data_IF_343720469754
#
_entry.id   IF_343720469754
#
_cell.length_a   1.000
_cell.length_b   1.000
_cell.length_c   1.000
_cell.angle_alpha   90.00
_cell.angle_beta   90.00
_cell.angle_gamma   90.00
#
_symmetry.space_group_name_H-M   'P 1'
#
loop_
_entity.id
_entity.type
_entity.pdbx_description
1 polymer ?
#
# COMPACT_ATOMS: atom_id res chain seq x y z
N UNK A 1 11.64 17.38 30.26
CA UNK A 1 10.36 17.07 29.63
C UNK A 1 10.86 15.45 28.88
N UNK A 2 11.97 15.21 28.48
CA UNK A 2 12.35 14.11 27.57
C UNK A 2 12.64 12.61 28.52
N UNK A 3 13.09 12.76 29.78
CA UNK A 3 13.03 11.88 31.01
C UNK A 3 11.24 11.45 31.22
N UNK A 4 10.87 12.22 31.05
CA UNK A 4 9.56 11.49 31.63
C UNK A 4 8.63 11.15 30.36
N UNK A 5 8.70 11.22 29.16
CA UNK A 5 8.28 11.02 27.94
C UNK A 5 8.98 9.37 27.97
N UNK A 6 10.35 9.08 27.86
CA UNK A 6 10.79 7.85 28.24
C UNK A 6 10.46 7.00 29.13
N UNK A 7 9.81 7.31 30.04
CA UNK A 7 9.41 6.69 31.17
C UNK A 7 7.84 6.53 30.96
N UNK A 8 7.35 7.33 30.40
CA UNK A 8 5.93 7.00 29.96
C UNK A 8 5.88 5.82 28.37
N UNK A 9 6.86 5.79 27.72
CA UNK A 9 6.93 5.01 26.74
C UNK A 9 7.27 3.58 27.42
N UNK A 10 8.38 3.27 28.05
CA UNK A 10 8.33 2.11 28.83
C UNK A 10 7.46 1.40 29.68
N UNK A 11 6.29 2.63 30.17
CA UNK A 11 4.94 1.97 30.82
C UNK A 11 4.27 1.17 29.80
N UNK A 12 4.35 2.33 28.90
CA UNK A 12 3.32 1.67 27.69
C UNK A 12 3.63 0.28 27.02
N UNK A 13 5.34 -0.10 27.05
CA UNK A 13 5.40 -0.67 26.14
C UNK A 13 5.16 -2.36 27.02
N UNK A 14 5.43 -2.04 28.37
CA UNK A 14 5.35 -2.71 29.78
C UNK A 14 3.74 -3.52 29.81
N UNK A 15 2.57 -2.15 29.67
CA UNK A 15 1.21 -2.88 29.57
C UNK A 15 1.11 -3.45 28.24
N UNK A 16 1.65 -2.82 26.74
CA UNK A 16 1.60 -3.89 25.27
C UNK A 16 1.76 -5.67 25.63
N UNK A 17 3.03 -5.55 26.66
CA UNK A 17 3.69 -7.06 26.55
C UNK A 17 2.35 -7.70 27.61
N UNK A 18 2.79 -7.05 28.46
CA UNK A 18 1.78 -8.09 29.20
C UNK A 18 0.06 -8.12 28.68
N UNK A 19 -0.70 -7.17 27.98
CA UNK A 19 -1.73 -7.54 27.49
C UNK A 19 -1.93 -8.80 26.15
N UNK A 20 -0.50 -8.66 25.62
CA UNK A 20 -0.73 -9.68 24.69
C UNK A 20 0.11 -10.63 25.12
N UNK A 21 0.99 -11.00 26.40
CA UNK A 21 0.96 -12.20 27.36
C UNK A 21 -0.59 -12.70 27.80
N UNK A 22 -1.38 -11.72 28.17
CA UNK A 22 -2.85 -12.07 29.00
C UNK A 22 -3.95 -12.96 27.39
N UNK A 23 -3.47 -12.52 26.53
CA UNK A 23 -4.45 -12.88 25.27
C UNK A 23 -3.87 -14.39 24.29
N UNK A 24 -2.34 -14.60 24.56
CA UNK A 24 -1.92 -15.81 24.10
C UNK A 24 -2.08 -16.66 25.43
N UNK A 25 -1.50 -16.89 26.46
CA UNK A 25 -1.74 -17.43 27.66
C UNK A 25 -2.78 -16.69 28.47
N UNK A 26 -3.94 -16.82 28.68
CA UNK A 26 -4.78 -16.16 30.17
C UNK A 26 -4.48 -17.15 31.78
N UNK A 27 -4.41 -18.37 31.48
CA UNK A 27 -4.00 -19.28 32.70
C UNK A 27 -2.32 -18.69 33.26
N UNK A 28 -1.38 -18.39 32.16
CA UNK A 28 -0.30 -17.81 32.80
C UNK A 28 -0.44 -16.61 34.16
N UNK A 29 -1.33 -15.71 33.41
CA UNK A 29 -1.78 -14.57 33.91
C UNK A 29 -2.10 -15.28 35.44
N UNK A 30 -3.26 -15.56 35.11
CA UNK A 30 -3.70 -16.16 36.57
C UNK A 30 -3.22 -17.04 37.75
N UNK A 31 -2.30 -17.18 37.59
CA UNK A 31 -1.07 -17.53 38.96
C UNK A 31 -0.98 -16.85 39.64
N UNK A 32 -1.25 -15.25 39.74
CA UNK A 32 -0.28 -14.13 40.16
C UNK A 32 -1.48 -13.54 40.79
N UNK A 33 -2.75 -13.96 40.61
CA UNK A 33 -3.66 -13.44 41.40
C UNK A 33 -4.87 -14.80 42.03
N UNK A 34 -5.45 -14.77 43.25
CA UNK A 34 -6.36 -16.04 43.53
C UNK A 34 -8.02 -14.98 43.63
N UNK A 35 -8.24 -14.40 42.33
CA UNK A 35 -9.55 -13.71 41.59
C UNK A 35 -10.23 -14.52 41.02
N UNK A 36 -11.61 -14.32 40.60
CA UNK A 36 -12.61 -14.94 40.02
C UNK A 36 -12.17 -14.79 38.53
N UNK A 37 -12.13 -16.43 37.75
CA UNK A 37 -11.55 -16.52 36.41
C UNK A 37 -11.86 -15.61 35.55
N UNK A 38 -10.45 -14.91 34.88
CA UNK A 38 -11.29 -13.58 33.84
C UNK A 38 -11.20 -14.11 32.61
N UNK A 39 -12.25 -13.67 31.84
CA UNK A 39 -12.46 -13.87 30.26
C UNK A 39 -11.98 -13.15 29.67
N UNK A 40 -11.51 -14.07 28.04
CA UNK A 40 -10.37 -13.62 26.67
C UNK A 40 -11.12 -11.96 26.66
N UNK A 41 -12.29 -11.64 27.28
CA UNK A 41 -13.62 -10.39 26.76
C UNK A 41 -13.15 -9.11 28.46
N UNK A 42 -13.03 -9.53 29.10
CA UNK A 42 -12.55 -8.93 30.41
C UNK A 42 -11.18 -8.53 29.84
N UNK A 43 -10.31 -8.95 29.70
CA UNK A 43 -8.56 -8.82 29.53
C UNK A 43 -9.15 -7.52 28.00
N UNK A 44 -9.67 -7.55 27.07
CA UNK A 44 -10.00 -6.66 26.33
C UNK A 44 -10.40 -5.71 26.88
N UNK A 45 -11.63 -5.42 27.57
CA UNK A 45 -12.47 -4.38 27.87
C UNK A 45 -11.64 -3.60 28.56
N UNK A 46 -10.74 -4.35 30.09
CA UNK A 46 -9.74 -3.62 30.70
C UNK A 46 -8.67 -2.82 29.89
N UNK A 47 -8.23 -3.43 28.28
CA UNK A 47 -7.18 -2.84 27.31
C UNK A 47 -7.59 -1.65 26.83
N UNK A 48 -8.61 -1.62 26.46
CA UNK A 48 -9.41 -0.44 25.99
C UNK A 48 -10.00 0.96 26.42
N UNK A 49 -9.89 0.41 27.96
CA UNK A 49 -10.23 1.55 29.07
C UNK A 49 -9.02 2.28 29.48
N UNK A 50 -7.80 1.35 29.79
CA UNK A 50 -6.45 1.64 29.87
C UNK A 50 -5.96 2.73 28.67
N UNK A 51 -6.28 2.47 27.05
CA UNK A 51 -5.62 3.01 26.54
C UNK A 51 -6.29 4.38 26.06
N UNK A 52 -7.60 4.83 26.48
CA UNK A 52 -8.60 6.01 26.64
C UNK A 52 -8.07 6.74 27.63
N UNK A 53 -7.59 6.40 28.64
CA UNK A 53 -6.81 7.22 29.57
C UNK A 53 -5.92 7.77 29.34
N UNK A 54 -5.02 7.36 28.80
CA UNK A 54 -4.14 7.05 28.29
C UNK A 54 -3.71 8.57 27.23
N UNK A 55 -4.51 8.42 26.23
CA UNK A 55 -4.83 9.50 25.37
C UNK A 55 -5.35 10.29 25.45
N UNK A 56 -6.21 10.94 26.77
CA UNK A 56 -6.84 11.75 27.68
C UNK A 56 -5.63 12.25 28.32
N UNK A 57 -4.57 12.08 28.78
CA UNK A 57 -3.55 12.30 29.80
C UNK A 57 -2.26 12.84 28.57
N UNK A 58 -2.41 12.37 27.54
CA UNK A 58 -1.41 13.17 26.58
C UNK A 58 -1.89 14.28 25.48
N UNK A 59 -3.30 14.38 25.77
CA UNK A 59 -3.66 15.32 25.06
C UNK A 59 -3.84 17.00 25.45
N UNK A 60 -3.77 16.70 27.48
CA UNK A 60 -4.05 17.98 27.89
C UNK A 60 -2.59 18.34 27.92
N UNK A 61 -1.21 17.69 27.78
CA UNK A 61 -0.18 18.12 28.06
C UNK A 61 1.03 18.77 26.77
N UNK A 62 0.36 19.06 25.41
CA UNK A 62 0.70 19.23 24.47
C UNK A 62 1.35 20.35 24.13
N UNK A 63 1.98 21.33 24.20
CA UNK A 63 2.66 22.57 23.72
C UNK A 63 2.01 22.72 22.81
N UNK A 64 1.45 23.90 22.41
CA UNK A 64 0.98 24.74 21.21
C UNK A 64 2.07 24.99 19.96
N UNK A 65 1.80 24.04 18.71
CA UNK A 65 2.78 24.42 17.63
C UNK A 65 2.67 25.71 17.81
N UNK A 66 4.22 26.17 17.45
CA UNK A 66 5.12 27.42 16.79
C UNK A 66 4.92 27.61 15.80
N UNK A 67 3.98 28.59 15.04
CA UNK A 67 4.40 29.14 13.64
C UNK A 67 5.23 30.03 13.71
N UNK A 68 6.19 29.39 12.82
CA UNK A 68 7.46 30.84 12.77
C UNK A 68 7.20 30.90 11.01
N UNK A 69 6.99 31.83 10.54
CA UNK A 69 6.99 32.14 9.35
C UNK A 69 7.80 33.84 9.28
N UNK A 70 9.31 33.82 8.58
CA UNK A 70 9.97 34.95 7.88
C UNK A 70 11.26 35.03 7.32
N UNK A 71 10.07 35.24 5.91
CA UNK A 71 11.33 35.77 4.66
C UNK A 71 12.44 35.98 5.36
N UNK A 72 13.56 35.65 4.30
CA UNK A 72 14.96 36.89 3.93
C UNK A 72 15.13 36.96 2.49
N UNK A 73 14.70 37.79 1.94
CA UNK A 73 15.16 38.31 0.75
C UNK A 73 16.53 38.72 0.46
N UNK A 74 17.62 38.31 0.35
CA UNK A 74 18.67 39.45 -0.51
C UNK A 74 19.00 38.58 -1.80
N UNK A 75 18.72 40.04 -2.96
CA UNK A 75 19.15 39.87 -4.16
C UNK A 75 20.63 40.28 -4.22
N UNK A 76 21.08 39.38 -5.43
CA UNK A 76 21.98 39.69 -5.95
C UNK A 76 22.44 39.81 -7.34
N UNK A 77 22.98 40.27 -8.25
CA UNK A 77 22.97 39.39 -9.50
C UNK A 77 24.16 39.16 -9.89
N UNK A 78 24.86 38.35 -10.73
CA UNK A 78 25.69 38.36 -11.86
C UNK A 78 25.66 37.49 -13.02
N UNK A 79 25.36 38.15 -14.33
CA UNK A 79 25.61 37.09 -14.89
C UNK A 79 26.67 36.33 -15.71
N UNK A 80 26.51 35.12 -15.89
CA UNK A 80 26.85 34.17 -17.34
C UNK A 80 26.18 33.19 -17.74
N UNK A 81 26.12 32.88 -19.48
CA UNK A 81 25.96 32.70 -20.17
C UNK A 81 26.26 31.13 -20.03
N UNK A 82 25.67 29.68 -20.57
CA UNK A 82 26.01 29.02 -21.33
C UNK A 82 24.82 27.81 -21.07
N UNK A 83 23.71 27.78 -22.09
CA UNK A 83 23.33 26.59 -22.85
C UNK A 83 23.28 24.61 -22.35
N UNK A 84 22.72 24.67 -21.78
CA UNK A 84 22.01 23.51 -21.65
C UNK A 84 20.85 23.36 -22.18
N UNK A 85 20.75 22.38 -23.24
CA UNK A 85 19.65 21.90 -23.86
C UNK A 85 18.26 21.34 -22.72
N UNK A 86 17.37 22.21 -23.93
CA UNK A 86 16.31 21.70 -23.98
C UNK A 86 15.74 20.51 -24.50
N UNK A 87 15.83 19.07 -23.53
CA UNK A 87 15.09 18.12 -23.90
C UNK A 87 13.70 18.06 -23.91
N UNK A 88 12.92 18.42 -25.26
CA UNK A 88 11.87 18.17 -25.31
C UNK A 88 10.55 17.26 -24.63
N UNK A 89 9.83 18.49 -23.37
CA UNK A 89 8.90 17.87 -22.90
C UNK A 89 7.85 18.01 -24.15
N UNK A 90 7.98 17.45 -25.01
CA UNK A 90 6.64 16.65 -25.97
C UNK A 90 5.83 15.76 -24.71
N UNK A 91 4.86 16.36 -23.39
CA UNK A 91 4.26 15.36 -23.34
C UNK A 91 2.60 15.50 -24.10
N UNK A 92 2.55 14.79 -24.85
CA UNK A 92 1.14 15.16 -25.54
C UNK A 92 0.03 15.18 -24.88
N UNK A 93 -0.62 15.71 -25.11
CA UNK A 93 -1.75 16.36 -24.80
C UNK A 93 -2.97 15.16 -25.35
N UNK A 94 -2.46 13.50 -25.26
CA UNK A 94 -2.87 12.45 -25.77
C UNK A 94 -4.13 12.72 -24.65
N UNK A 95 -5.98 12.77 -25.11
CA UNK A 95 -6.93 12.31 -24.73
C UNK A 95 -6.82 11.00 -24.22
N UNK A 96 -7.07 10.87 -23.18
CA UNK A 96 -6.98 9.69 -21.97
C UNK A 96 -8.39 9.18 -22.75
N UNK A 97 -8.81 8.03 -23.03
CA UNK A 97 -10.08 7.32 -23.01
C UNK A 97 -10.07 6.48 -21.41
N UNK A 98 -11.52 6.63 -21.38
CA UNK A 98 -11.58 6.09 -19.78
C UNK A 98 -13.19 5.35 -20.16
N UNK A 99 -13.60 4.64 -19.14
CA UNK A 99 -15.11 4.38 -18.82
C UNK A 99 -15.53 4.79 -17.44
N UNK A 100 -16.69 5.16 -17.38
CA UNK A 100 -17.38 5.02 -16.19
C UNK A 100 -18.08 3.83 -15.86
N UNK A 101 -17.68 3.41 -15.08
CA UNK A 101 -18.26 1.88 -14.58
C UNK A 101 -19.32 1.92 -13.75
N UNK A 102 -19.73 3.18 -12.86
CA UNK A 102 -20.42 3.85 -11.86
C UNK A 102 -20.45 4.66 -11.52
N UNK A 103 -21.80 5.86 -11.38
CA UNK A 103 -22.09 7.15 -10.95
C UNK A 103 -22.84 7.23 -10.10
N UNK A 104 -22.72 7.09 -8.69
CA UNK A 104 -24.00 6.91 -7.62
C UNK A 104 -23.96 8.32 -7.24
N UNK A 105 -25.02 8.76 -7.01
CA UNK A 105 -25.61 9.91 -6.71
C UNK A 105 -26.59 10.30 -5.38
N UNK A 106 -26.14 11.10 -4.26
CA UNK A 106 -27.17 11.23 -3.15
C UNK A 106 -27.50 12.79 -3.03
N UNK A 107 -28.51 13.06 -3.79
CA UNK A 107 -28.87 14.04 -4.12
C UNK A 107 -27.65 15.02 -4.49
N UNK A 108 -27.31 16.62 -3.89
CA UNK A 108 -26.71 17.35 -3.90
C UNK A 108 -25.21 17.52 -2.81
N UNK A 109 -25.43 16.15 -2.44
CA UNK A 109 -24.68 16.37 -0.97
C UNK A 109 -22.97 15.55 -1.38
N UNK A 110 -23.62 14.51 -2.22
CA UNK A 110 -22.56 13.15 -2.42
C UNK A 110 -22.53 12.78 -3.91
N UNK A 111 -21.37 12.88 -4.88
CA UNK A 111 -21.25 11.78 -5.77
C UNK A 111 -19.97 11.21 -5.35
N UNK A 112 -20.27 9.57 -6.32
CA UNK A 112 -19.11 8.57 -6.26
C UNK A 112 -19.22 8.40 -7.49
N UNK A 113 -17.97 7.81 -8.21
CA UNK A 113 -17.76 7.67 -9.75
C UNK A 113 -16.81 6.48 -9.84
N UNK A 114 -17.00 5.29 -9.80
CA UNK A 114 -16.25 4.40 -10.27
C UNK A 114 -15.87 5.00 -11.79
N UNK A 115 -14.29 4.64 -12.18
CA UNK A 115 -13.88 4.97 -13.64
C UNK A 115 -12.89 3.80 -13.99
N UNK A 116 -12.98 2.84 -14.96
CA UNK A 116 -12.22 1.79 -15.34
C UNK A 116 -10.72 2.81 -16.69
N UNK A 117 -9.67 2.69 -16.56
CA UNK A 117 -8.80 3.08 -17.15
C UNK A 117 -8.05 1.94 -17.93
N UNK A 118 -7.28 2.50 -19.48
CA UNK A 118 -6.75 1.45 -20.03
C UNK A 118 -5.12 1.17 -19.56
N UNK A 119 -4.81 2.17 -18.76
CA UNK A 119 -3.60 1.72 -17.85
C UNK A 119 -3.19 2.94 -17.06
N UNK A 120 -1.98 2.93 -16.24
CA UNK A 120 -1.82 3.66 -15.39
C UNK A 120 -1.31 4.92 -16.05
N UNK A 121 -1.62 6.14 -15.25
CA UNK A 121 -1.03 7.48 -16.31
C UNK A 121 -1.00 8.14 -14.61
N UNK A 122 -0.53 9.87 -15.05
CA UNK A 122 0.25 10.85 -14.38
C UNK A 122 -0.68 10.87 -13.52
N UNK A 123 -0.35 11.84 -11.99
CA UNK A 123 -1.36 12.87 -11.39
C UNK A 123 -2.01 13.91 -12.01
N UNK A 124 -0.85 14.17 -12.82
CA UNK A 124 -1.86 15.38 -13.99
C UNK A 124 -2.45 14.88 -14.76
N UNK A 125 -2.68 13.90 -15.31
CA UNK A 125 -3.74 13.08 -15.86
C UNK A 125 -5.09 12.75 -15.42
N UNK A 126 -4.94 12.33 -14.25
CA UNK A 126 -5.87 12.20 -12.98
C UNK A 126 -6.61 13.23 -12.77
N UNK A 127 -5.88 14.23 -12.39
CA UNK A 127 -6.37 15.67 -11.86
C UNK A 127 -7.22 15.83 -13.22
N UNK A 128 -6.74 16.65 -14.79
CA UNK A 128 -7.60 16.45 -15.53
C UNK A 128 -9.13 15.76 -15.78
N UNK A 129 -8.91 14.04 -15.64
CA UNK A 129 -9.80 13.50 -15.76
C UNK A 129 -11.44 13.60 -14.58
N UNK A 130 -10.38 14.13 -13.34
CA UNK A 130 -11.08 14.23 -12.39
C UNK A 130 -12.04 15.32 -12.62
N UNK A 131 -11.49 16.69 -13.19
CA UNK A 131 -12.13 17.84 -13.19
C UNK A 131 -13.12 17.80 -14.47
N UNK A 132 -12.98 16.75 -15.78
CA UNK A 132 -13.79 16.42 -16.76
C UNK A 132 -15.09 15.86 -15.85
N UNK A 133 -14.71 15.29 -15.47
CA UNK A 133 -15.82 14.23 -14.79
C UNK A 133 -16.84 14.87 -13.97
N UNK A 134 -15.95 15.59 -12.79
CA UNK A 134 -16.83 16.56 -12.07
C UNK A 134 -17.84 17.89 -13.09
N UNK A 135 -17.37 18.11 -14.37
CA UNK A 135 -17.95 19.31 -14.67
C UNK A 135 -18.94 19.30 -15.74
N UNK A 136 -18.91 17.38 -16.07
CA UNK A 136 -19.74 16.65 -17.20
C UNK A 136 -21.10 16.67 -16.62
N UNK A 137 -21.32 16.35 -15.47
CA UNK A 137 -22.67 17.03 -14.69
C UNK A 137 -23.51 18.35 -14.38
N UNK A 138 -24.46 18.24 -15.20
CA UNK A 138 -24.62 19.58 -14.63
C UNK A 138 -25.34 20.18 -12.74
N UNK A 139 -25.16 19.39 -12.84
CA UNK A 139 -25.32 19.26 -10.81
C UNK A 139 -24.41 19.23 -10.15
N UNK A 140 -24.39 20.49 -9.00
CA UNK A 140 -22.91 20.57 -8.48
C UNK A 140 -23.31 19.45 -6.84
N UNK A 141 -22.23 19.16 -6.28
CA UNK A 141 -21.97 18.21 -5.58
C UNK A 141 -21.31 18.87 -4.30
N UNK A 142 -21.40 18.87 -3.21
CA UNK A 142 -20.48 19.32 -2.15
C UNK A 142 -19.15 18.31 -1.89
N UNK A 143 -19.61 16.90 -2.44
CA UNK A 143 -18.23 16.71 -2.34
C UNK A 143 -18.22 15.36 -3.36
N UNK A 144 -17.03 14.90 -4.43
CA UNK A 144 -17.14 13.72 -5.27
C UNK A 144 -16.45 13.23 -5.56
N UNK A 145 -16.42 11.60 -5.12
CA UNK A 145 -15.47 11.02 -5.00
C UNK A 145 -15.55 10.46 -6.19
N UNK A 146 -14.01 9.80 -6.86
CA UNK A 146 -13.63 9.13 -8.05
C UNK A 146 -12.76 8.53 -7.75
N UNK A 147 -13.02 7.10 -7.85
CA UNK A 147 -12.50 5.58 -7.99
C UNK A 147 -12.03 5.46 -9.40
N UNK A 148 -10.62 5.03 -9.45
CA UNK A 148 -9.74 4.23 -10.53
C UNK A 148 -9.35 2.72 -10.57
N UNK A 149 -9.72 2.16 -11.73
CA UNK A 149 -9.40 0.88 -11.81
C UNK A 149 -8.40 0.78 -12.85
N UNK A 150 -8.08 0.08 -12.67
CA UNK A 150 -6.59 -0.31 -14.37
C UNK A 150 -7.51 -1.50 -14.70
N UNK A 151 -7.65 -1.78 -16.42
CA UNK A 151 -8.37 -2.47 -16.65
C UNK A 151 -7.04 -3.79 -16.66
N UNK A 152 -8.02 -4.84 -16.71
CA UNK A 152 -7.14 -6.29 -16.70
C UNK A 152 -6.10 -6.43 -15.46
N UNK A 153 -6.44 -5.49 -14.44
CA UNK A 153 -5.86 -5.65 -12.79
C UNK A 153 -6.94 -6.22 -12.58
N UNK A 154 -7.50 -7.32 -11.73
CA UNK A 154 -8.20 -8.07 -10.69
C UNK A 154 -7.56 -7.96 -9.75
N UNK A 155 -8.02 -6.59 -8.47
CA UNK A 155 -7.89 -5.74 -7.56
C UNK A 155 -9.43 -5.43 -6.73
N UNK A 156 -9.66 -6.05 -5.57
CA UNK A 156 -10.53 -5.60 -4.95
C UNK A 156 -10.67 -3.64 -4.42
N UNK A 157 -9.01 -3.45 -4.75
CA UNK A 157 -9.07 -1.50 -4.27
C UNK A 157 -8.91 -1.07 -5.14
N UNK A 158 -9.33 0.28 -5.74
CA UNK A 158 -8.52 1.26 -7.03
C UNK A 158 -7.37 1.19 -6.38
N UNK A 159 -7.00 1.39 -7.66
CA UNK A 159 -5.05 2.23 -7.90
C UNK A 159 -5.01 3.08 -7.10
N UNK A 160 -6.33 4.21 -7.73
CA UNK A 160 -5.72 5.88 -7.14
C UNK A 160 -7.29 6.11 -7.29
N UNK A 161 -7.60 7.40 -6.00
CA UNK A 161 -8.18 8.19 -6.29
C UNK A 161 -8.71 9.77 -6.01
N UNK A 162 -9.43 9.92 -6.28
CA UNK A 162 -9.62 11.87 -6.22
C UNK A 162 -11.12 12.37 -5.59
N UNK A 163 -10.92 13.25 -4.70
CA UNK A 163 -11.50 13.58 -3.89
C UNK A 163 -11.68 15.21 -4.02
N UNK A 164 -12.97 15.14 -4.44
CA UNK A 164 -13.45 17.18 -4.18
C UNK A 164 -14.22 16.96 -2.63
N UNK A 165 -13.47 17.65 -1.95
CA UNK A 165 -14.01 17.88 -0.45
C UNK A 165 -12.84 19.23 0.02
N UNK A 166 -13.00 20.87 -0.47
CA UNK A 166 -13.81 21.06 -1.01
C UNK A 166 -12.73 21.16 -2.53
N UNK A 167 -11.48 21.15 -2.16
CA UNK A 167 -10.37 21.02 -3.06
C UNK A 167 -10.28 19.64 -3.94
N UNK A 168 -9.65 19.46 -4.46
CA UNK A 168 -9.18 18.36 -5.55
C UNK A 168 -7.86 17.74 -4.97
N UNK A 169 -7.55 16.96 -3.94
CA UNK A 169 -6.71 15.86 -3.41
C UNK A 169 -6.75 14.72 -4.56
N UNK A 170 -5.61 14.30 -4.43
CA UNK A 170 -5.17 12.97 -5.61
C UNK A 170 -4.45 11.98 -4.62
N UNK A 171 -5.27 10.35 -4.42
CA UNK A 171 -3.91 9.55 -3.88
C UNK A 171 -3.96 8.41 -4.11
N UNK A 172 -3.06 8.34 -5.20
CA UNK A 172 -2.39 7.07 -5.10
C UNK A 172 -2.10 5.72 -3.62
N UNK A 173 -2.96 4.29 -4.28
CA UNK A 173 -3.03 3.26 -3.41
C UNK A 173 -1.73 2.21 -3.82
N UNK A 174 -2.16 2.19 -4.93
CA UNK A 174 -0.42 1.61 -5.39
C UNK A 174 0.15 2.26 -6.04
N UNK A 175 1.08 1.70 -6.95
CA UNK A 175 2.48 2.67 -7.33
C UNK A 175 1.89 3.70 -8.30
N UNK A 176 2.44 4.72 -8.85
CA UNK A 176 1.90 5.70 -9.92
C UNK A 176 2.56 4.98 -11.04
N UNK A 177 2.30 5.98 -11.89
CA UNK A 177 2.84 5.30 -13.79
C UNK A 177 4.40 5.26 -13.36
N UNK A 178 4.99 6.12 -12.72
CA UNK A 178 6.47 6.10 -13.10
C UNK A 178 7.28 5.62 -11.96
N UNK A 179 6.58 4.95 -11.02
CA UNK A 179 7.31 4.25 -10.51
C UNK A 179 6.78 2.48 -10.41
N UNK A 180 5.88 2.49 -10.96
CA UNK A 180 5.20 1.15 -11.87
C UNK A 180 6.03 1.19 -13.08
N UNK A 181 6.30 1.88 -13.56
CA UNK A 181 7.62 1.95 -14.82
C UNK A 181 9.15 1.78 -14.26
N UNK A 182 9.56 2.16 -13.38
CA UNK A 182 10.54 1.82 -13.13
C UNK A 182 11.01 0.61 -12.25
N UNK A 183 9.31 -0.09 -11.56
CA UNK A 183 9.71 -0.88 -11.07
C UNK A 183 9.76 -2.68 -12.25
N UNK A 184 8.77 -2.08 -13.17
CA UNK A 184 9.53 -3.01 -14.53
C UNK A 184 11.03 -2.95 -15.40
N UNK A 185 11.69 -2.14 -14.65
CA UNK A 185 12.70 -1.60 -15.38
C UNK A 185 13.99 -1.80 -14.43
N UNK A 186 13.69 -2.77 -13.28
CA UNK A 186 14.35 -2.99 -11.98
C UNK A 186 15.15 -4.53 -12.77
N UNK A 187 16.53 -4.57 -13.12
CA UNK A 187 17.00 -5.93 -13.31
C UNK A 187 16.79 -6.76 -11.79
N UNK A 188 16.01 -7.75 -12.17
CA UNK A 188 15.87 -8.92 -11.86
C UNK A 188 17.04 -9.91 -11.88
N UNK A 189 18.02 -9.46 -11.50
CA UNK A 189 19.06 -10.60 -11.01
C UNK A 189 19.13 -11.23 -10.16
N UNK A 190 19.39 -12.64 -10.86
CA UNK A 190 18.92 -13.73 -9.63
C UNK A 190 19.80 -14.70 -10.11
N UNK A 191 20.47 -15.20 -9.05
CA UNK A 191 21.66 -16.67 -9.19
C UNK A 191 21.02 -18.04 -9.75
N UNK A 192 20.80 -18.14 -11.16
CA UNK A 192 19.97 -19.41 -11.80
C UNK A 192 19.34 -19.17 -12.64
N UNK A 193 18.44 -20.00 -13.61
CA UNK A 193 17.82 -20.36 -14.57
C UNK A 193 16.18 -19.77 -14.04
N UNK A 194 15.79 -18.38 -14.78
CA UNK A 194 14.44 -17.71 -14.61
C UNK A 194 13.38 -18.88 -14.89
N UNK A 195 12.68 -19.15 -13.94
CA UNK A 195 11.58 -20.13 -14.57
C UNK A 195 10.27 -19.37 -15.52
N UNK A 196 9.86 -17.83 -14.30
CA UNK A 196 8.54 -16.77 -14.08
C UNK A 196 9.49 -15.96 -13.48
N UNK A 197 8.64 -14.71 -13.95
CA UNK A 197 8.64 -13.22 -13.68
C UNK A 197 7.13 -12.65 -13.26
N UNK A 198 6.65 -12.36 -12.51
CA UNK A 198 5.25 -11.57 -12.27
C UNK A 198 5.34 -10.55 -11.64
N UNK A 199 4.35 -9.85 -12.09
CA UNK A 199 3.53 -8.35 -11.36
C UNK A 199 2.77 -8.89 -10.48
N UNK A 200 2.91 -8.73 -8.69
CA UNK A 200 2.40 -9.50 -7.56
C UNK A 200 1.94 -8.08 -7.02
N UNK A 201 0.34 -8.24 -6.71
CA UNK A 201 -0.23 -7.06 -6.01
C UNK A 201 -0.71 -7.75 -4.78
N UNK A 202 0.38 -7.84 -4.21
CA UNK A 202 0.10 -8.26 -2.76
C UNK A 202 0.28 -6.83 -1.62
N UNK A 203 -1.18 -7.03 -1.48
CA UNK A 203 -1.67 -5.93 -0.81
C UNK A 203 -1.60 -4.18 -1.62
N UNK A 204 -0.95 -3.45 -0.84
CA UNK A 204 -0.95 -1.96 -1.26
C UNK A 204 0.49 -2.05 -2.13
N UNK A 205 1.27 -2.77 -1.92
CA UNK A 205 2.39 -2.75 -2.87
C UNK A 205 2.56 -3.47 -3.95
N UNK A 206 3.46 -2.98 -4.94
CA UNK A 206 3.41 -3.88 -6.22
C UNK A 206 4.78 -4.11 -6.08
N UNK A 207 5.21 -5.41 -6.47
CA UNK A 207 6.02 -5.52 -6.40
C UNK A 207 6.59 -6.59 -7.62
N UNK A 208 7.72 -7.17 -7.95
CA UNK A 208 7.95 -8.07 -9.05
C UNK A 208 8.35 -9.67 -8.29
N UNK A 209 7.59 -10.63 -8.81
CA UNK A 209 8.15 -11.71 -8.24
C UNK A 209 8.41 -12.85 -9.35
N UNK A 210 10.35 -13.38 -8.96
CA UNK A 210 10.87 -14.06 -9.51
C UNK A 210 11.41 -15.29 -9.04
N UNK A 211 10.61 -16.61 -9.62
CA UNK A 211 10.99 -17.74 -9.56
C UNK A 211 12.27 -18.37 -10.69
N UNK A 212 13.19 -18.88 -9.71
CA UNK A 212 14.13 -19.40 -10.55
C UNK A 212 14.45 -20.92 -9.79
N UNK A 213 15.60 -21.33 -10.86
CA UNK A 213 16.53 -21.88 -10.38
C UNK A 213 17.80 -22.50 -10.77
N UNK A 214 18.46 -22.49 -9.14
CA UNK A 214 19.48 -22.93 -8.89
C UNK A 214 20.47 -24.40 -8.56
N UNK A 215 20.97 -25.08 -9.30
CA UNK A 215 21.20 -26.80 -9.34
C UNK A 215 20.25 -27.09 -9.17
N UNK A 216 19.33 -27.97 -7.96
CA UNK A 216 18.75 -28.42 -7.87
C UNK A 216 17.71 -27.91 -7.39
N UNK A 217 17.22 -27.03 -6.52
CA UNK A 217 16.88 -26.01 -5.77
C UNK A 217 16.32 -25.00 -6.41
N UNK A 218 15.45 -24.94 -5.96
CA UNK A 218 14.14 -23.93 -6.51
C UNK A 218 14.18 -22.69 -5.39
N UNK A 219 13.59 -21.46 -5.98
CA UNK A 219 13.90 -20.21 -5.18
C UNK A 219 12.37 -19.48 -5.54
N UNK A 220 12.12 -18.51 -4.74
CA UNK A 220 11.47 -17.27 -5.00
C UNK A 220 12.00 -16.28 -4.54
N UNK A 221 12.06 -15.01 -5.34
CA UNK A 221 12.60 -13.40 -5.05
C UNK A 221 12.12 -12.48 -5.11
N UNK A 222 11.72 -11.64 -4.32
CA UNK A 222 10.95 -10.24 -4.80
C UNK A 222 11.54 -9.34 -4.54
N UNK A 223 11.22 -8.41 -5.41
CA UNK A 223 11.88 -7.00 -5.93
C UNK A 223 11.33 -6.07 -5.97
N UNK A 224 11.30 -5.20 -4.57
CA UNK A 224 10.39 -4.18 -4.55
C UNK A 224 11.49 -2.69 -5.19
N UNK A 225 10.53 -1.60 -5.30
CA UNK A 225 11.23 -0.60 -5.88
C UNK A 225 12.42 0.21 -5.13
N UNK A 226 12.68 -0.26 -3.69
CA UNK A 226 13.49 0.67 -2.79
C UNK A 226 14.22 -0.59 -1.95
N UNK A 227 13.82 -2.12 -1.92
CA UNK A 227 14.29 -3.16 -1.91
C UNK A 227 13.94 -4.49 -2.78
N UNK A 228 15.21 -4.96 -2.25
CA UNK A 228 14.92 -6.63 -2.49
C UNK A 228 15.23 -7.98 -1.64
N UNK A 229 14.31 -8.29 -1.37
CA UNK A 229 14.28 -9.34 -0.18
C UNK A 229 15.09 -10.62 -0.69
N UNK A 230 15.44 -11.19 0.68
CA UNK A 230 15.96 -12.37 0.90
C UNK A 230 15.17 -13.73 -0.08
N UNK A 231 15.69 -14.19 -0.98
CA UNK A 231 15.06 -15.43 -1.54
C UNK A 231 14.74 -16.67 -0.77
N UNK A 232 13.28 -16.95 -1.06
CA UNK A 232 12.61 -18.12 -0.44
C UNK A 232 12.97 -19.01 -0.64
N UNK A 233 13.17 -20.32 -0.05
CA UNK A 233 13.72 -21.84 -0.93
C UNK A 233 11.97 -22.36 -1.19
N UNK A 234 11.96 -22.67 -2.46
CA UNK A 234 10.81 -23.60 -2.56
C UNK A 234 11.44 -25.48 -2.84
N UNK A 235 10.13 -25.70 -2.58
CA UNK A 235 9.62 -27.08 -2.59
C UNK A 235 8.75 -27.58 -4.33
N UNK A 236 9.26 -28.31 -5.28
CA UNK A 236 8.52 -28.07 -5.81
C UNK A 236 7.90 -30.02 -5.92
N UNK A 237 6.47 -29.79 -6.62
CA UNK A 237 5.55 -31.18 -6.77
C UNK A 237 4.76 -30.66 -8.33
N UNK A 238 5.09 -31.38 -9.49
CA UNK A 238 4.72 -30.95 -10.33
C UNK A 238 4.46 -29.56 -10.87
N UNK A 239 3.13 -28.96 -10.51
CA UNK A 239 3.14 -27.59 -11.06
C UNK A 239 3.18 -26.66 -9.74
N UNK A 240 3.15 -27.59 -8.81
CA UNK A 240 3.11 -26.62 -7.48
C UNK A 240 4.58 -26.47 -6.45
N UNK A 241 4.49 -25.57 -6.19
CA UNK A 241 5.79 -24.65 -5.04
C UNK A 241 5.26 -24.61 -3.94
N UNK A 242 5.82 -25.34 -3.08
CA UNK A 242 6.04 -24.96 -1.55
C UNK A 242 6.70 -24.13 -1.26
N UNK A 243 6.46 -23.46 0.35
CA UNK A 243 7.66 -22.82 1.28
C UNK A 243 8.28 -24.10 1.12
N UNK A 244 9.67 -24.08 1.63
CA UNK A 244 10.67 -24.95 2.29
C UNK A 244 10.00 -25.17 3.98
N UNK A 245 9.71 -23.75 4.54
CA UNK A 245 9.57 -23.37 5.77
C UNK A 245 8.39 -23.91 5.90
N UNK A 246 8.46 -24.95 6.73
CA UNK A 246 6.96 -25.73 6.92
C UNK A 246 5.77 -24.89 7.84
N UNK A 247 6.17 -23.92 8.40
CA UNK A 247 5.34 -23.28 9.10
C UNK A 247 4.34 -22.28 7.84
N UNK A 248 5.03 -21.98 6.56
CA UNK A 248 4.39 -21.19 5.71
C UNK A 248 3.38 -22.26 4.80
N UNK A 249 1.81 -21.81 5.25
CA UNK A 249 1.37 -22.68 4.49
C UNK A 249 0.56 -22.49 3.15
N UNK A 250 0.95 -20.96 2.74
CA UNK A 250 1.03 -20.49 1.60
C UNK A 250 1.77 -21.16 0.40
N UNK A 251 1.00 -21.28 -1.17
CA UNK A 251 1.86 -22.13 -1.49
C UNK A 251 1.53 -21.77 -3.30
N UNK A 252 2.06 -21.95 -4.20
CA UNK A 252 1.89 -21.44 -5.51
C UNK A 252 1.48 -22.67 -6.30
N UNK A 253 1.20 -22.15 -7.93
CA UNK A 253 0.76 -22.69 -9.10
C UNK A 253 0.55 -21.63 -10.21
N UNK A 254 1.50 -22.22 -11.05
CA UNK A 254 1.86 -21.31 -12.14
C UNK A 254 0.41 -22.36 -13.53
N UNK A 255 -0.29 -21.40 -13.80
CA UNK A 255 -1.52 -22.02 -14.61
C UNK A 255 -0.60 -22.20 -15.62
N UNK A 256 -2.01 -22.81 -16.62
CA UNK A 256 -1.57 -22.78 -18.20
C UNK A 256 -1.41 -21.85 -18.79
N UNK A 257 -1.71 -20.51 -18.44
CA UNK A 257 -1.38 -19.36 -18.96
C UNK A 257 -0.36 -19.33 -18.45
N UNK A 258 0.68 -19.59 -17.70
CA UNK A 258 1.93 -19.25 -17.01
C UNK A 258 1.78 -17.90 -16.03
N UNK A 259 0.51 -17.47 -15.62
CA UNK A 259 0.77 -16.67 -14.60
C UNK A 259 0.44 -17.73 -13.41
N UNK A 260 1.05 -16.55 -12.46
CA UNK A 260 1.38 -17.24 -10.61
C UNK A 260 -0.10 -17.24 -9.89
N UNK A 261 -0.74 -18.25 -9.37
CA UNK A 261 -1.50 -18.28 -8.64
C UNK A 261 -1.16 -18.23 -7.20
N UNK A 262 -1.33 -17.51 -6.26
CA UNK A 262 -1.24 -17.63 -4.86
C UNK A 262 -2.36 -18.36 -4.09
N UNK A 263 -1.70 -19.42 -3.08
CA UNK A 263 -2.97 -20.60 -2.61
C UNK A 263 -2.91 -20.27 -1.44
N UNK A 264 -3.92 -20.32 -0.27
CA UNK A 264 -3.92 -20.36 1.15
C UNK A 264 -4.39 -21.58 1.41
N UNK A 265 -4.94 -21.70 2.73
CA UNK A 265 -5.57 -23.14 3.14
C UNK A 265 -6.76 -23.24 2.72
N UNK A 266 -7.86 -22.17 2.49
CA UNK A 266 -8.48 -21.85 2.11
C UNK A 266 -8.82 -21.93 -0.02
N UNK A 267 -8.14 -22.09 -0.64
CA UNK A 267 -8.02 -22.07 -2.05
C UNK A 267 -6.81 -20.85 -2.49
N UNK A 268 -7.34 -20.77 -3.56
CA UNK A 268 -6.70 -19.16 -4.17
C UNK A 268 -7.23 -18.38 -3.95
N UNK A 269 -6.62 -17.33 -3.40
CA UNK A 269 -5.98 -16.17 -2.74
C UNK A 269 -6.40 -15.07 -3.53
N UNK A 270 -5.16 -15.00 -5.09
CA UNK A 270 -5.29 -13.91 -5.65
C UNK A 270 -4.15 -14.65 -6.93
N UNK A 271 -4.33 -14.11 -8.57
CA UNK A 271 -2.96 -14.04 -9.15
C UNK A 271 -2.51 -13.11 -9.76
N UNK A 272 -1.16 -13.49 -9.75
CA UNK A 272 -0.38 -12.31 -10.22
C UNK A 272 -0.35 -12.80 -12.00
N UNK A 273 -0.18 -11.70 -12.70
CA UNK A 273 0.20 -11.63 -13.90
C UNK A 273 1.55 -12.34 -14.38
N UNK A 274 1.57 -12.66 -15.59
CA UNK A 274 3.44 -12.85 -16.02
C UNK A 274 3.35 -11.52 -16.79
N UNK A 275 4.70 -11.09 -16.81
CA UNK A 275 5.42 -10.17 -17.29
C UNK A 275 5.39 -11.11 -18.43
N UNK A 276 4.75 -9.95 -19.55
CA UNK A 276 5.35 -10.16 -21.47
C UNK A 276 6.34 -9.75 -21.41
N UNK A 277 7.36 -10.67 -21.69
CA UNK A 277 8.78 -9.71 -22.41
C UNK A 277 8.63 -9.28 -23.52
#
# INVERSE_FOLDING_TARGET
MEVVFGLAFLTLIAVWVLTFIGLISPKRLQSLRKSKVMTRKDVLIGSVICSVILFIVIGVSAPDPVNDDQSNIISANETDNEKTEEKNIESENLKIDYEIISDDKRGNITRKVSVELPERISEKQLREIANEIRNSDSNTYERTFIMYRIKGEESVAAWATTHFDPNLDVKFIRLNSDNFKKLLNIKHDVDGDVIGQWISPNGFTDHIVVFYKKDKQYFKQDFYLDATLKPDELLKDGMTYHYKDPDETQYFIIDSEGDLEYHGESGNIYIANKIKS
#
